data_IF_773818831947
#
_entry.id   IF_773818831947
#
_cell.length_a   1.000
_cell.length_b   1.000
_cell.length_c   1.000
_cell.angle_alpha   90.00
_cell.angle_beta   90.00
_cell.angle_gamma   90.00
#
_symmetry.space_group_name_H-M   'P 1'
#
loop_
_entity.id
_entity.type
_entity.pdbx_description
1 polymer ?
#
# COMPACT_ATOMS: atom_id res chain seq x y z
N UNK A 1 18.21 49.43 -3.02
CA UNK A 1 17.76 49.32 -1.93
C UNK A 1 16.24 47.99 -2.92
N UNK A 2 16.76 46.70 -1.69
CA UNK A 2 15.63 45.18 -2.24
C UNK A 2 14.07 45.81 -1.54
N UNK A 3 13.12 45.66 -2.83
CA UNK A 3 12.05 45.72 -1.75
C UNK A 3 11.75 44.67 -0.89
N UNK A 4 10.73 44.65 0.27
CA UNK A 4 10.11 43.59 1.41
C UNK A 4 9.47 42.88 0.24
N UNK A 5 10.05 41.30 0.20
CA UNK A 5 8.91 40.20 0.49
C UNK A 5 7.83 40.53 0.77
N UNK A 6 6.57 40.38 0.44
CA UNK A 6 5.05 40.44 1.13
C UNK A 6 4.96 39.10 1.09
N UNK A 7 5.83 38.38 2.29
CA UNK A 7 5.14 37.10 2.58
C UNK A 7 3.78 37.14 3.40
N UNK A 8 2.83 37.40 2.42
CA UNK A 8 1.31 37.16 3.24
C UNK A 8 1.39 35.43 3.58
N UNK A 9 1.65 35.72 4.87
CA UNK A 9 1.38 34.22 6.09
C UNK A 9 0.39 33.64 5.35
N UNK A 10 0.27 32.32 5.02
CA UNK A 10 -0.91 31.37 4.71
C UNK A 10 -1.59 31.59 5.93
N UNK A 11 -2.87 32.36 5.60
CA UNK A 11 -3.73 32.19 7.08
C UNK A 11 -4.57 31.53 7.34
N UNK A 12 -4.40 30.46 8.44
CA UNK A 12 -4.57 29.08 8.71
C UNK A 12 -3.90 27.71 8.10
N UNK A 13 -4.36 26.61 9.02
CA UNK A 13 -3.72 25.68 8.80
C UNK A 13 -3.59 24.91 6.98
N UNK A 14 -4.46 24.98 6.87
CA UNK A 14 -4.55 24.68 5.47
C UNK A 14 -3.51 25.23 4.38
N UNK A 15 -3.34 26.93 4.34
CA UNK A 15 -2.76 27.85 3.56
C UNK A 15 -1.40 27.14 4.07
N UNK A 16 -0.79 26.65 5.39
CA UNK A 16 0.36 26.39 5.78
C UNK A 16 0.85 24.78 5.26
N UNK A 17 0.13 24.24 4.97
CA UNK A 17 0.14 22.80 4.88
C UNK A 17 0.23 23.05 2.95
N UNK A 18 -0.40 23.73 2.73
CA UNK A 18 0.21 23.69 0.88
C UNK A 18 0.99 24.64 0.75
N UNK A 19 1.41 25.41 1.29
CA UNK A 19 2.75 25.95 1.28
C UNK A 19 4.11 24.47 1.27
N UNK A 20 3.95 23.64 1.96
CA UNK A 20 4.40 22.54 2.36
C UNK A 20 4.58 21.55 1.32
N UNK A 21 3.43 21.40 0.09
CA UNK A 21 3.54 20.54 -0.97
C UNK A 21 4.70 21.10 -2.01
N UNK A 22 4.78 22.43 -1.83
CA UNK A 22 6.35 22.52 -2.36
C UNK A 22 7.71 22.32 -1.78
N UNK A 23 7.49 22.09 -0.57
CA UNK A 23 8.98 21.85 -0.13
C UNK A 23 10.05 21.00 -0.69
N UNK A 24 11.01 21.25 -0.72
CA UNK A 24 12.27 20.95 -1.13
C UNK A 24 12.41 19.16 -0.28
N UNK A 25 12.68 19.31 0.66
CA UNK A 25 12.05 18.13 1.81
C UNK A 25 11.62 16.81 1.52
N UNK A 26 12.29 15.97 1.57
CA UNK A 26 11.84 14.54 0.69
C UNK A 26 10.41 13.92 1.54
N UNK A 27 10.57 14.08 3.01
CA UNK A 27 9.28 13.54 3.41
C UNK A 27 8.35 14.76 4.00
N UNK A 28 8.59 15.58 3.75
CA UNK A 28 7.81 17.18 3.81
C UNK A 28 6.73 16.85 2.93
N UNK A 29 7.17 16.92 1.59
CA UNK A 29 6.14 17.12 0.75
C UNK A 29 4.92 15.70 0.58
N UNK A 30 5.33 14.76 0.86
CA UNK A 30 4.28 13.43 0.22
C UNK A 30 2.98 13.95 1.88
N UNK A 31 4.05 14.08 3.21
CA UNK A 31 3.00 14.02 4.26
C UNK A 31 2.52 15.60 4.17
N UNK A 32 2.76 16.81 3.36
CA UNK A 32 1.55 17.60 3.42
C UNK A 32 0.81 17.30 2.73
N UNK A 33 1.02 16.54 0.74
CA UNK A 33 -0.40 16.33 0.67
C UNK A 33 -1.12 15.29 1.20
N UNK A 34 -0.94 14.79 2.10
CA UNK A 34 -1.47 13.42 2.61
C UNK A 34 -2.20 14.31 3.86
N UNK A 35 -1.83 15.20 4.63
CA UNK A 35 -2.74 15.91 5.22
C UNK A 35 -3.45 17.24 4.81
N UNK A 36 -3.54 17.77 3.45
CA UNK A 36 -4.39 18.52 2.25
C UNK A 36 -5.70 17.28 2.51
N UNK A 37 -5.20 16.16 1.72
CA UNK A 37 -6.71 14.78 2.03
C UNK A 37 -7.01 15.12 2.63
N UNK A 38 -6.60 14.86 4.09
CA UNK A 38 -7.16 14.42 5.30
C UNK A 38 -8.48 15.69 5.60
N UNK A 39 -7.76 16.90 5.41
CA UNK A 39 -8.56 18.05 6.00
C UNK A 39 -9.92 18.41 5.07
N UNK A 40 -9.70 18.24 3.91
CA UNK A 40 -10.40 18.67 3.13
C UNK A 40 -11.12 17.70 1.81
N UNK A 41 -10.39 16.68 1.57
CA UNK A 41 -10.70 15.26 0.18
C UNK A 41 -10.59 16.51 -1.31
N UNK A 42 -10.08 17.32 -1.06
CA UNK A 42 -10.32 17.98 -2.33
C UNK A 42 -9.46 17.29 -3.52
N UNK A 43 -9.56 16.26 -4.04
CA UNK A 43 -8.70 15.49 -4.62
C UNK A 43 -8.44 16.32 -6.38
N UNK A 44 -9.29 16.87 -6.99
CA UNK A 44 -9.05 18.13 -8.24
C UNK A 44 -8.27 18.94 -7.45
N UNK A 45 -7.33 19.47 -6.18
CA UNK A 45 -6.07 19.83 -5.71
C UNK A 45 -4.96 19.24 -5.70
N UNK A 46 -5.32 17.81 -5.47
CA UNK A 46 -4.34 16.53 -5.00
C UNK A 46 -3.95 15.96 -6.21
N UNK A 47 -4.54 15.97 -7.46
CA UNK A 47 -3.91 15.12 -7.97
C UNK A 47 -2.84 15.59 -9.27
N UNK A 48 -2.68 16.89 -9.16
CA UNK A 48 -1.73 17.44 -9.90
C UNK A 48 -0.14 17.61 -8.82
N UNK A 49 -0.19 17.37 -7.77
CA UNK A 49 0.63 17.16 -6.57
C UNK A 49 1.28 15.68 -6.22
N UNK A 50 0.14 15.14 -6.73
CA UNK A 50 0.19 13.59 -6.47
C UNK A 50 0.81 12.50 -7.26
N UNK A 51 -0.06 12.99 -8.42
CA UNK A 51 0.79 12.57 -9.53
C UNK A 51 2.62 12.12 -9.95
N UNK A 52 2.77 13.78 -10.09
CA UNK A 52 4.51 13.60 -10.51
C UNK A 52 5.09 12.84 -9.30
N UNK A 53 4.61 12.30 -8.25
CA UNK A 53 5.41 11.94 -7.13
C UNK A 53 5.59 10.26 -7.41
N UNK A 54 4.69 9.91 -8.30
CA UNK A 54 4.47 8.33 -9.14
C UNK A 54 6.07 8.22 -9.81
N UNK A 55 6.33 9.54 -10.28
CA UNK A 55 7.64 9.66 -11.07
C UNK A 55 9.14 9.93 -10.22
N UNK A 56 8.71 10.04 -9.30
CA UNK A 56 10.01 10.42 -8.04
C UNK A 56 11.22 9.54 -8.08
N UNK A 57 12.65 9.79 -8.34
CA UNK A 57 13.77 8.77 -8.40
C UNK A 57 13.58 7.96 -7.01
N UNK A 58 12.76 8.75 -5.84
CA UNK A 58 13.48 8.33 -4.36
C UNK A 58 12.10 7.28 -3.86
N UNK A 59 12.01 5.89 -3.87
CA UNK A 59 11.14 4.69 -3.89
C UNK A 59 9.99 5.20 -3.11
N UNK A 60 10.78 5.24 -1.23
CA UNK A 60 9.90 5.78 -0.46
C UNK A 60 8.89 6.63 -0.87
N UNK A 61 9.00 8.09 -2.04
CA UNK A 61 8.36 8.83 -2.21
C UNK A 61 6.71 8.38 -3.27
N UNK A 62 7.81 7.57 -4.07
CA UNK A 62 6.33 6.41 -4.73
C UNK A 62 5.70 5.69 -4.01
N UNK A 63 5.84 5.54 -3.17
CA UNK A 63 5.20 4.09 -2.01
C UNK A 63 4.29 4.89 -1.38
N UNK A 64 4.79 5.74 -1.04
CA UNK A 64 3.60 7.05 -0.08
C UNK A 64 2.98 7.54 -1.03
N UNK A 65 2.85 7.71 -1.96
CA UNK A 65 1.92 8.72 -3.21
C UNK A 65 1.15 7.55 -3.81
N UNK A 66 1.58 5.91 -3.77
CA UNK A 66 0.74 4.80 -3.93
C UNK A 66 -0.66 4.87 -2.90
N UNK A 67 0.09 4.89 -1.60
CA UNK A 67 -0.54 4.82 -0.38
C UNK A 67 -1.93 5.73 -0.48
N UNK A 68 -1.42 6.99 -0.37
CA UNK A 68 -2.54 7.97 -0.88
C UNK A 68 -3.06 7.53 -1.93
N UNK A 69 -2.82 6.92 -2.77
CA UNK A 69 -3.70 7.29 -3.88
C UNK A 69 -4.86 5.58 -3.79
N UNK A 70 -4.61 5.01 -3.16
CA UNK A 70 -5.18 3.95 -2.70
C UNK A 70 -6.16 4.12 -1.55
N UNK A 71 -5.49 4.98 -0.78
CA UNK A 71 -6.64 5.32 0.45
C UNK A 71 -7.40 6.61 -0.39
N UNK A 72 -7.26 6.98 -1.22
CA UNK A 72 -8.48 7.84 -1.92
C UNK A 72 -9.38 7.03 -2.50
N UNK A 73 -9.07 5.99 -3.15
CA UNK A 73 -9.88 4.58 -3.46
C UNK A 73 -10.15 5.26 -4.76
N UNK A 74 -11.66 4.63 -5.71
CA UNK A 74 -11.61 4.72 -6.65
C UNK A 74 -11.51 5.67 -7.74
N UNK A 75 -11.87 7.03 -6.90
CA UNK A 75 -11.57 8.53 -7.88
C UNK A 75 -10.94 8.64 -7.88
N UNK A 76 -9.24 8.21 -7.84
CA UNK A 76 -8.34 7.91 -7.98
C UNK A 76 -7.69 7.30 -9.27
N UNK A 77 -8.52 6.96 -10.36
CA UNK A 77 -8.52 6.01 -10.98
C UNK A 77 -8.09 6.74 -12.64
N UNK A 78 -7.52 7.78 -12.43
CA UNK A 78 -6.59 8.77 -13.34
C UNK A 78 -4.98 8.22 -13.11
N UNK A 79 -4.55 7.44 -12.00
CA UNK A 79 -3.42 6.96 -11.31
C UNK A 79 -3.44 5.54 -12.40
N UNK A 80 -4.14 4.84 -12.56
CA UNK A 80 -4.41 3.46 -12.70
C UNK A 80 -3.13 3.22 -13.80
N UNK A 81 -3.21 3.60 -15.31
CA UNK A 81 -1.87 3.60 -16.11
C UNK A 81 -0.71 3.54 -15.44
N UNK A 82 -0.35 4.45 -14.75
CA UNK A 82 0.87 4.56 -14.06
C UNK A 82 1.26 4.08 -12.81
N UNK A 83 0.16 3.19 -12.20
CA UNK A 83 0.33 2.16 -11.31
C UNK A 83 0.74 0.94 -11.72
N UNK A 84 -0.01 0.42 -13.05
CA UNK A 84 0.26 -0.57 -13.37
C UNK A 84 1.77 -0.65 -14.20
N UNK A 85 2.52 0.58 -14.61
CA UNK A 85 3.57 0.63 -14.84
C UNK A 85 4.72 0.19 -13.83
N UNK A 86 4.33 1.21 -12.57
CA UNK A 86 5.22 0.42 -10.92
C UNK A 86 5.18 -0.50 -10.63
N UNK A 87 4.50 -1.53 -11.63
CA UNK A 87 4.30 -2.91 -10.66
C UNK A 87 5.58 -4.00 -11.48
N UNK A 88 6.24 -3.08 -12.42
CA UNK A 88 7.55 -3.93 -13.14
C UNK A 88 8.94 -3.05 -11.88
N UNK A 89 8.36 -2.39 -11.08
CA UNK A 89 9.90 -1.32 -10.57
C UNK A 89 10.67 -1.85 -10.54
N UNK A 90 11.71 -1.74 -10.27
CA UNK A 90 12.65 -2.77 -9.57
C UNK A 90 13.16 -3.15 -8.06
N UNK A 91 12.39 -2.44 -7.30
CA UNK A 91 11.92 -2.37 -6.02
C UNK A 91 11.02 -2.59 -5.10
N UNK A 92 10.98 -4.07 -4.70
CA UNK A 92 10.17 -5.08 -4.21
C UNK A 92 8.91 -4.14 -3.67
N UNK A 93 9.27 -3.25 -2.65
CA UNK A 93 8.01 -2.52 -1.81
C UNK A 93 7.34 -1.27 -2.80
N UNK A 94 8.19 -0.96 -3.25
CA UNK A 94 7.16 -0.14 -4.55
C UNK A 94 6.26 -1.27 -5.40
N UNK A 95 6.36 -1.83 -5.60
CA UNK A 95 5.58 -2.96 -6.42
C UNK A 95 4.28 -3.49 -5.15
N UNK A 96 4.56 -3.57 -4.22
CA UNK A 96 3.64 -4.29 -3.37
C UNK A 96 2.61 -2.82 -3.37
N UNK A 97 2.89 -1.71 -2.29
CA UNK A 97 2.19 -0.31 -2.41
C UNK A 97 2.03 -0.40 -3.75
N UNK A 98 2.49 0.20 -4.92
CA UNK A 98 1.60 0.38 -5.77
C UNK A 98 0.61 -1.09 -6.21
N UNK A 99 0.84 -2.11 -5.96
CA UNK A 99 -0.30 -3.14 -6.21
C UNK A 99 -1.40 -3.25 -5.31
N UNK A 100 -1.35 -2.54 -3.96
CA UNK A 100 -2.05 -2.47 -3.07
C UNK A 100 -2.86 -0.97 -3.50
N UNK A 101 -2.44 -0.38 -3.71
CA UNK A 101 -2.87 1.02 -4.47
C UNK A 101 -3.79 0.82 -5.80
N UNK A 102 -3.32 0.04 -6.78
CA UNK A 102 -4.12 -0.36 -8.13
C UNK A 102 -5.12 -1.46 -7.51
N UNK A 103 -5.31 -2.19 -6.78
CA UNK A 103 -6.78 -3.00 -5.84
C UNK A 103 -7.78 -1.77 -5.62
N UNK A 104 -7.58 -1.10 -4.54
CA UNK A 104 -8.09 -0.34 -3.87
C UNK A 104 -8.84 0.56 -5.31
N UNK A 105 -7.96 1.06 -5.97
CA UNK A 105 -8.29 2.04 -7.44
C UNK A 105 -9.21 1.13 -8.25
N UNK A 106 -8.70 0.20 -8.77
CA UNK A 106 -8.76 -0.70 -9.88
C UNK A 106 -9.77 -1.68 -9.71
N UNK A 107 -10.08 -1.99 -8.36
CA UNK A 107 -10.73 -3.31 -7.86
C UNK A 107 -10.28 -4.42 -8.66
N UNK A 108 -11.88 -5.06 -8.98
CA UNK A 108 -11.62 -6.61 -9.52
C UNK A 108 -10.77 -6.84 -10.85
N UNK A 109 -10.99 -5.68 -11.83
CA UNK A 109 -10.06 -5.59 -13.48
C UNK A 109 -8.94 -5.82 -12.97
N UNK A 110 -8.25 -5.53 -11.48
CA UNK A 110 -6.77 -5.67 -12.01
C UNK A 110 -6.08 -6.43 -11.09
N UNK A 111 -7.23 -7.55 -10.44
CA UNK A 111 -6.92 -8.22 -9.40
C UNK A 111 -6.01 -9.74 -9.96
N UNK A 112 -5.65 -9.96 -11.61
CA UNK A 112 -4.31 -10.63 -12.53
C UNK A 112 -3.37 -10.49 -11.61
N UNK A 113 -3.33 -8.64 -12.23
CA UNK A 113 -1.83 -8.00 -12.15
C UNK A 113 -1.66 -7.66 -10.68
N UNK A 114 -2.40 -7.53 -9.51
CA UNK A 114 -1.92 -6.98 -8.40
C UNK A 114 -1.67 -8.62 -7.80
N UNK A 115 -2.07 -10.15 -7.86
CA UNK A 115 -1.92 -11.20 -7.57
C UNK A 115 -0.84 -11.40 -7.75
N UNK A 116 -0.22 -11.59 -9.26
CA UNK A 116 1.07 -11.74 -9.93
C UNK A 116 1.93 -10.77 -9.46
N UNK A 117 1.86 -9.91 -9.08
CA UNK A 117 3.05 -8.63 -8.16
C UNK A 117 3.16 -8.92 -6.71
N UNK A 118 2.21 -9.22 -5.95
CA UNK A 118 2.14 -9.80 -4.60
C UNK A 118 2.71 -11.01 -4.29
N UNK A 119 2.45 -11.94 -4.97
CA UNK A 119 2.86 -13.27 -4.60
C UNK A 119 4.31 -13.45 -5.10
N UNK A 120 4.87 -12.30 -6.19
CA UNK A 120 6.08 -12.76 -6.73
C UNK A 120 7.66 -11.36 -5.86
N UNK A 121 6.77 -10.44 -5.51
CA UNK A 121 7.38 -9.92 -4.24
C UNK A 121 7.70 -10.67 -2.96
N UNK A 122 6.54 -11.21 -2.47
CA UNK A 122 6.44 -11.61 -1.37
C UNK A 122 7.61 -13.08 -1.15
N UNK A 123 7.45 -13.52 -2.61
CA UNK A 123 8.76 -14.69 -2.34
C UNK A 123 10.01 -14.41 -3.04
N UNK A 124 10.30 -13.06 -2.90
CA UNK A 124 11.31 -12.59 -3.12
C UNK A 124 11.93 -12.03 -1.73
N UNK A 125 11.26 -11.24 -1.20
CA UNK A 125 11.46 -10.64 0.22
C UNK A 125 10.26 -11.32 0.96
N UNK A 126 10.47 -12.21 2.07
CA UNK A 126 9.88 -12.01 3.07
C UNK A 126 9.00 -10.96 4.29
N UNK A 127 10.01 -9.90 4.36
CA UNK A 127 9.74 -8.97 4.90
C UNK A 127 8.69 -8.34 4.26
N UNK A 128 8.15 -8.66 3.42
CA UNK A 128 6.72 -7.45 2.64
C UNK A 128 5.53 -8.29 2.68
N UNK A 129 5.49 -9.34 3.47
CA UNK A 129 4.48 -10.38 3.48
C UNK A 129 3.69 -10.02 4.56
N UNK A 130 3.39 -8.91 5.74
CA UNK A 130 2.72 -8.32 6.19
C UNK A 130 1.97 -7.21 5.07
N UNK A 131 2.33 -6.73 4.23
CA UNK A 131 1.82 -5.63 3.11
C UNK A 131 0.96 -6.50 1.98
N UNK A 132 1.68 -7.78 2.14
CA UNK A 132 0.91 -8.51 0.59
C UNK A 132 -0.35 -9.15 1.80
N UNK A 133 -0.06 -10.00 2.77
CA UNK A 133 -1.12 -11.06 3.34
C UNK A 133 -2.63 -9.57 3.52
N UNK A 134 -2.36 -8.45 3.80
CA UNK A 134 -2.95 -6.95 3.98
C UNK A 134 -4.00 -7.03 2.90
N UNK A 135 -3.51 -6.89 1.65
CA UNK A 135 -4.03 -6.81 0.58
C UNK A 135 -4.83 -7.93 -0.13
N UNK A 136 -4.04 -9.05 0.10
CA UNK A 136 -4.96 -10.03 0.16
C UNK A 136 -6.49 -10.74 0.83
N UNK A 137 -6.11 -10.28 2.15
CA UNK A 137 -7.16 -10.23 2.69
C UNK A 137 -8.21 -9.27 2.58
N UNK A 138 -8.38 -8.26 1.97
CA UNK A 138 -8.80 -7.56 1.58
C UNK A 138 -9.40 -7.49 -0.25
N UNK A 139 -8.79 -7.99 -1.13
CA UNK A 139 -8.59 -9.17 -1.87
C UNK A 139 -10.08 -9.90 -1.80
N UNK A 140 -9.92 -10.87 -0.40
CA UNK A 140 -11.16 -11.85 -0.29
C UNK A 140 -11.00 -12.74 -1.17
N UNK A 141 -12.18 -13.85 -1.90
CA UNK A 141 -11.91 -15.03 -2.57
C UNK A 141 -11.56 -15.04 -4.01
N UNK A 142 -11.05 -13.82 -4.46
CA UNK A 142 -10.00 -13.51 -5.62
C UNK A 142 -8.33 -13.87 -4.94
N UNK A 143 -8.18 -13.82 -3.88
CA UNK A 143 -7.02 -14.16 -2.86
C UNK A 143 -7.27 -15.58 -3.06
N UNK A 144 -7.67 -16.26 -3.87
CA UNK A 144 -7.70 -18.09 -3.26
C UNK A 144 -6.28 -18.53 -4.52
N UNK A 145 -5.59 -17.89 -5.23
CA UNK A 145 -4.30 -18.59 -6.03
C UNK A 145 -3.09 -18.09 -5.10
N UNK A 146 -3.62 -17.59 -3.62
CA UNK A 146 -1.91 -17.11 -2.83
C UNK A 146 -2.06 -18.15 -1.83
N UNK A 147 -2.93 -19.77 -2.00
CA UNK A 147 -3.01 -20.02 -0.67
C UNK A 147 -2.28 -21.45 -0.45
N UNK A 148 -1.72 -21.60 -2.05
CA UNK A 148 -0.21 -22.39 -0.97
C UNK A 148 1.24 -21.86 -0.65
N UNK A 149 1.25 -20.21 -1.03
CA UNK A 149 1.92 -19.43 -0.53
C UNK A 149 1.45 -19.17 0.70
N UNK A 150 0.73 -18.41 1.57
CA UNK A 150 -0.03 -18.73 2.58
C UNK A 150 0.55 -19.95 3.84
N UNK A 151 0.16 -21.06 3.26
CA UNK A 151 0.52 -22.37 4.00
C UNK A 151 1.64 -21.92 3.90
N UNK A 152 2.91 -22.07 3.02
CA UNK A 152 4.52 -22.18 3.33
C UNK A 152 4.51 -20.89 4.42
N UNK A 153 3.95 -20.10 4.31
CA UNK A 153 4.23 -18.68 4.94
C UNK A 153 4.20 -19.14 6.43
N UNK A 154 3.13 -19.58 7.20
CA UNK A 154 2.32 -20.54 8.10
C UNK A 154 3.52 -21.32 8.34
N UNK A 155 4.27 -22.02 7.82
CA UNK A 155 5.24 -23.11 8.14
C UNK A 155 6.40 -22.79 8.45
N UNK A 156 6.87 -21.26 8.17
CA UNK A 156 8.05 -20.79 8.58
C UNK A 156 8.39 -20.45 10.32
N UNK A 157 9.19 -20.92 10.60
CA UNK A 157 9.59 -20.90 12.30
C UNK A 157 9.87 -19.13 12.76
N UNK A 158 10.54 -18.30 12.15
CA UNK A 158 11.31 -17.31 12.08
C UNK A 158 11.07 -16.25 11.04
N UNK A 159 9.97 -15.64 10.75
CA UNK A 159 9.73 -14.81 9.94
C UNK A 159 10.93 -13.92 9.64
N UNK A 160 11.87 -14.01 9.37
CA UNK A 160 12.90 -12.37 8.82
C UNK A 160 12.12 -11.63 8.24
N UNK A 161 12.73 -10.32 8.31
CA UNK A 161 12.35 -9.20 7.52
C UNK A 161 12.47 -7.55 8.55
N UNK A 162 12.40 -6.48 8.17
CA UNK A 162 12.03 -5.51 8.65
C UNK A 162 10.98 -4.75 9.95
N UNK A 163 10.30 -6.12 10.41
CA UNK A 163 9.19 -6.04 10.83
C UNK A 163 9.74 -7.21 11.95
N UNK A 164 10.89 -6.72 13.22
CA UNK A 164 10.89 -7.94 14.18
C UNK A 164 10.26 -8.42 15.48
N UNK A 165 9.72 -7.32 15.58
CA UNK A 165 8.39 -7.63 16.61
C UNK A 165 7.22 -8.86 16.72
N UNK A 166 7.15 -9.43 17.93
CA UNK A 166 6.66 -10.29 17.80
C UNK A 166 5.18 -10.16 17.48
N UNK A 167 4.61 -8.77 18.14
CA UNK A 167 3.29 -8.40 17.88
C UNK A 167 3.34 -8.42 16.01
N UNK A 168 3.90 -8.37 15.39
CA UNK A 168 4.03 -8.09 13.74
C UNK A 168 3.86 -9.82 13.31
N UNK A 169 4.18 -10.38 14.25
CA UNK A 169 4.44 -12.13 13.16
C UNK A 169 3.18 -12.21 13.80
N UNK A 170 2.47 -12.17 14.95
CA UNK A 170 1.37 -12.82 15.34
C UNK A 170 0.19 -12.25 14.72
N UNK A 171 0.12 -10.87 14.45
CA UNK A 171 -0.65 -10.69 13.28
C UNK A 171 -0.75 -11.46 12.03
N UNK A 172 0.60 -11.35 11.70
CA UNK A 172 0.57 -12.06 10.41
C UNK A 172 0.22 -13.40 10.41
N UNK A 173 0.39 -14.26 11.22
CA UNK A 173 0.35 -15.47 11.28
C UNK A 173 -1.69 -15.57 11.79
N UNK A 174 -1.97 -14.62 12.75
CA UNK A 174 -3.57 -14.72 12.83
C UNK A 174 -4.22 -14.49 11.29
N UNK A 175 -4.09 -13.50 10.67
CA UNK A 175 -4.70 -12.67 9.12
C UNK A 175 -4.23 -14.15 8.13
N UNK A 176 -3.05 -14.67 7.99
CA UNK A 176 -2.78 -15.92 6.93
C UNK A 176 -3.94 -17.22 7.45
N UNK A 177 -4.07 -17.13 8.79
CA UNK A 177 -5.15 -19.00 9.27
C UNK A 177 -6.20 -18.67 8.64
N UNK A 178 -7.03 -17.04 9.16
CA UNK A 178 -8.21 -16.15 8.48
C UNK A 178 -8.46 -16.51 7.13
N UNK A 179 -7.41 -16.11 6.59
CA UNK A 179 -7.91 -15.98 5.26
C UNK A 179 -7.82 -17.37 4.17
N UNK A 180 -6.79 -18.27 5.62
CA UNK A 180 -6.98 -19.83 4.21
C UNK A 180 -8.47 -20.52 4.87
N UNK A 181 -8.64 -20.49 6.08
CA UNK A 181 -9.98 -20.65 6.49
C UNK A 181 -11.31 -20.19 5.54
N UNK A 182 -11.30 -18.81 5.19
CA UNK A 182 -12.19 -18.16 4.52
C UNK A 182 -12.04 -19.26 2.94
N UNK A 183 -10.78 -19.09 2.36
CA UNK A 183 -10.19 -19.16 1.06
C UNK A 183 -10.66 -21.07 1.20
N UNK A 184 -10.39 -21.42 1.88
CA UNK A 184 -10.71 -22.76 1.82
C UNK A 184 -11.32 -23.85 3.04
N UNK A 185 -12.44 -23.39 3.14
CA UNK A 185 -12.94 -23.45 4.40
C UNK A 185 -13.27 -25.57 4.48
N UNK A 186 -12.74 -26.27 5.95
CA UNK A 186 -12.80 -26.92 6.48
C UNK A 186 -14.01 -27.98 5.59
N UNK A 187 -13.71 -29.23 5.07
CA UNK A 187 -15.15 -29.78 4.74
C UNK A 187 -15.94 -29.93 5.87
N UNK A 188 -17.75 -29.66 5.81
CA UNK A 188 -18.21 -29.86 6.61
C UNK A 188 -18.07 -31.30 7.72
N UNK A 189 -17.73 -31.42 8.70
CA UNK A 189 -17.33 -32.59 9.79
C UNK A 189 -15.92 -32.82 9.50
N UNK A 190 -15.15 -31.96 9.26
CA UNK A 190 -13.41 -32.52 9.50
C UNK A 190 -13.21 -32.68 11.12
N UNK A 191 -12.72 -33.26 11.51
CA UNK A 191 -12.52 -33.18 13.16
C UNK A 191 -11.38 -32.32 13.59
N UNK A 192 -11.47 -31.48 14.46
CA UNK A 192 -10.68 -30.26 14.99
C UNK A 192 -9.46 -30.98 15.04
N UNK A 193 -8.38 -30.40 14.59
CA UNK A 193 -6.77 -30.68 15.02
C UNK A 193 -6.06 -31.33 16.23
N UNK A 194 -5.87 -32.44 16.67
CA UNK A 194 -5.89 -32.54 17.80
C UNK A 194 -4.78 -32.01 18.06
N UNK A 195 -4.66 -31.16 19.11
CA UNK A 195 -3.64 -30.52 19.52
C UNK A 195 -2.59 -31.56 20.45
N UNK A 196 -1.64 -31.50 20.22
CA UNK A 196 -0.57 -33.01 20.85
C UNK A 196 0.17 -32.14 22.14
#
# INVERSE_FOLDING_TARGET
>A
MPEPCSFSAPTGAKGTIRALTTATDAHVRPAAVAALWALDGGLAELLPLLLPLLDDRITFRISDAADLLGEIGPSASIALPRLRNLLTQEYEWVRVHCAAALWEVGGKAEAPAVLDTLLLAMAQNSATANHVVACLDRMGPLAAPALPLLREQLAQPRRGGRFQSIDHDEELQRVCRTLIARLDPPAPGAPAPRTA
#
